data_IF_955398064016
#
_entry.id   IF_955398064016
#
_cell.length_a   1.000
_cell.length_b   1.000
_cell.length_c   1.000
_cell.angle_alpha   90.00
_cell.angle_beta   90.00
_cell.angle_gamma   90.00
#
_symmetry.space_group_name_H-M   'P 1'
#
loop_
_entity.id
_entity.type
_entity.pdbx_description
1 polymer ?
#
# COMPACT_ATOMS: atom_id res chain seq x y z
N UNK A 1 -0.56 47.25 -43.86
CA UNK A 1 -0.33 47.73 -42.42
C UNK A 1 -1.26 47.09 -41.58
N UNK A 2 -0.82 45.98 -40.67
CA UNK A 2 -1.15 45.27 -39.33
C UNK A 2 -1.10 43.63 -39.39
N UNK A 3 -0.40 43.62 -38.74
CA UNK A 3 -0.43 41.64 -38.34
C UNK A 3 -1.04 41.87 -36.47
N UNK A 4 -2.35 40.79 -36.63
CA UNK A 4 -2.66 40.66 -35.29
C UNK A 4 -1.52 39.73 -34.11
N UNK A 5 -1.08 40.34 -33.41
CA UNK A 5 -0.31 39.90 -32.29
C UNK A 5 -1.64 39.01 -31.60
N UNK A 6 -1.55 37.49 -31.89
CA UNK A 6 -2.30 36.63 -30.90
C UNK A 6 -1.29 35.99 -29.77
N UNK A 7 -1.20 36.77 -28.73
CA UNK A 7 -0.70 36.53 -27.18
C UNK A 7 -1.78 35.52 -27.02
N UNK A 8 -1.09 34.36 -27.27
CA UNK A 8 -2.06 33.54 -26.02
C UNK A 8 -0.96 32.87 -25.01
N UNK A 9 -1.78 33.38 -23.54
CA UNK A 9 -1.22 33.57 -22.62
C UNK A 9 -1.83 32.17 -21.88
N UNK A 10 -0.89 30.74 -22.74
CA UNK A 10 -0.77 29.90 -21.78
C UNK A 10 -0.49 29.73 -20.10
N UNK A 11 -1.86 30.26 -19.38
CA UNK A 11 -2.37 30.01 -18.11
C UNK A 11 -1.83 28.16 -17.88
N UNK A 12 -0.29 28.19 -17.73
CA UNK A 12 0.12 26.81 -16.72
C UNK A 12 -1.01 27.31 -15.86
N UNK A 13 -2.26 26.48 -15.60
CA UNK A 13 -2.72 25.78 -14.02
C UNK A 13 -1.07 24.97 -13.65
N UNK A 14 -0.39 25.68 -12.64
CA UNK A 14 0.29 24.99 -11.58
C UNK A 14 -0.86 24.53 -10.96
N UNK A 15 -0.87 22.94 -11.46
CA UNK A 15 -1.57 22.19 -9.88
C UNK A 15 -0.27 21.91 -8.99
N UNK A 16 -0.30 22.86 -8.18
CA UNK A 16 0.46 22.79 -6.55
C UNK A 16 -0.32 21.12 -6.33
N UNK A 17 0.64 20.26 -6.31
CA UNK A 17 0.50 18.81 -5.40
C UNK A 17 0.48 19.37 -4.28
N UNK A 18 -0.67 19.56 -3.29
CA UNK A 18 -0.22 19.95 -2.06
C UNK A 18 0.17 19.12 -1.46
N UNK A 19 1.37 19.38 -1.15
CA UNK A 19 2.05 18.79 0.06
C UNK A 19 1.47 18.73 1.51
N UNK A 20 0.25 18.43 1.51
CA UNK A 20 -0.55 17.96 2.73
C UNK A 20 -0.13 17.37 3.43
N UNK A 21 1.04 17.42 4.84
CA UNK A 21 1.55 16.38 5.13
C UNK A 21 0.57 15.24 6.50
N UNK A 22 -0.74 15.71 5.83
CA UNK A 22 -1.83 14.78 6.93
C UNK A 22 -1.30 13.07 5.89
N UNK A 23 -1.32 12.19 6.17
CA UNK A 23 -0.63 11.15 5.51
C UNK A 23 -2.42 10.05 5.90
N UNK A 24 -3.33 10.46 4.84
CA UNK A 24 -4.37 10.19 4.56
C UNK A 24 -5.29 11.08 4.75
N UNK A 25 -5.64 11.72 3.21
CA UNK A 25 -5.95 12.79 2.89
C UNK A 25 -7.43 13.21 2.88
N UNK A 26 -8.17 12.71 4.49
CA UNK A 26 -9.48 12.59 4.10
C UNK A 26 -10.52 12.11 3.77
N UNK A 27 -10.05 11.19 2.98
CA UNK A 27 -10.82 9.94 2.04
C UNK A 27 -11.52 9.26 3.05
N UNK A 28 -12.60 9.05 3.11
CA UNK A 28 -13.06 7.81 3.73
C UNK A 28 -12.36 6.77 3.17
N UNK A 29 -12.16 5.62 3.60
CA UNK A 29 -11.90 4.13 3.12
C UNK A 29 -12.78 3.65 3.49
N UNK A 30 -13.75 2.89 2.50
CA UNK A 30 -13.95 1.63 2.20
C UNK A 30 -13.28 0.52 2.89
N UNK A 31 -13.63 0.22 4.50
CA UNK A 31 -12.72 -0.15 5.35
C UNK A 31 -13.11 -0.84 6.18
N UNK A 32 -13.39 -2.41 6.07
CA UNK A 32 -13.97 -3.53 7.28
C UNK A 32 -12.18 -4.15 7.84
N UNK A 33 -12.06 -3.75 9.17
CA UNK A 33 -11.05 -4.80 9.56
C UNK A 33 -11.11 -6.47 9.49
N UNK A 34 -12.54 -6.68 9.81
CA UNK A 34 -12.86 -8.19 9.28
C UNK A 34 -12.64 -8.77 7.97
N UNK A 35 -13.62 -7.84 6.84
CA UNK A 35 -13.02 -8.63 5.56
C UNK A 35 -11.68 -8.67 4.94
N UNK A 36 -10.51 -7.63 5.78
CA UNK A 36 -8.86 -7.49 5.62
C UNK A 36 -8.53 -8.95 5.89
N UNK A 37 -9.09 -9.25 7.12
CA UNK A 37 -8.36 -10.71 7.73
C UNK A 37 -8.20 -11.76 6.16
N UNK A 38 -6.78 -12.78 6.87
CA UNK A 38 -6.68 -13.84 6.48
C UNK A 38 -5.68 -13.53 5.23
N UNK A 39 -5.66 -14.79 4.04
CA UNK A 39 -4.32 -14.63 3.22
C UNK A 39 -5.11 -13.59 1.84
N UNK A 40 -4.11 -12.76 1.25
CA UNK A 40 -4.45 -12.70 -0.36
C UNK A 40 -2.58 -12.50 -0.99
N UNK A 41 -3.64 -12.13 -2.07
CA UNK A 41 -2.27 -12.37 -3.03
C UNK A 41 -1.65 -10.89 -3.73
N UNK A 42 -0.39 -10.90 -3.75
CA UNK A 42 -0.39 -9.27 -4.43
C UNK A 42 -0.69 -9.87 -6.40
N UNK A 43 -1.38 -9.47 -7.02
CA UNK A 43 -1.36 -9.34 -8.06
C UNK A 43 -1.30 -8.42 -9.34
N UNK A 44 -1.07 -6.90 -8.75
CA UNK A 44 -0.41 -5.83 -9.55
C UNK A 44 0.08 -4.68 -8.87
N UNK A 45 0.94 -3.98 -9.15
CA UNK A 45 1.68 -2.93 -8.17
C UNK A 45 1.31 -1.37 -9.31
N UNK A 46 1.16 -0.80 -8.89
CA UNK A 46 1.38 0.66 -9.09
C UNK A 46 2.13 1.61 -8.94
N UNK A 47 3.46 1.65 -9.61
CA UNK A 47 4.47 2.18 -9.59
C UNK A 47 5.31 3.79 -9.07
N UNK A 48 5.78 4.27 -8.32
CA UNK A 48 5.85 5.95 -8.56
C UNK A 48 6.97 6.23 -9.73
N UNK A 49 7.15 7.12 -10.00
CA UNK A 49 8.39 7.70 -11.16
C UNK A 49 9.58 7.17 -10.79
N UNK A 50 10.19 6.82 -9.18
CA UNK A 50 11.16 6.66 -8.59
C UNK A 50 10.89 4.68 -8.85
N UNK A 51 10.40 3.95 -9.33
CA UNK A 51 10.08 2.63 -9.47
C UNK A 51 11.17 2.09 -10.38
N UNK A 52 11.95 1.54 -10.15
CA UNK A 52 12.97 0.75 -11.51
C UNK A 52 12.67 -0.16 -12.19
N UNK A 53 12.81 0.20 -13.32
CA UNK A 53 11.95 -1.11 -14.62
C UNK A 53 12.60 -2.68 -14.10
N UNK A 54 12.07 -2.96 -12.80
CA UNK A 54 12.46 -4.66 -12.56
C UNK A 54 10.64 -5.22 -12.78
N UNK A 55 10.71 -6.85 -12.61
CA UNK A 55 9.26 -7.24 -12.48
C UNK A 55 8.90 -7.11 -11.28
N UNK A 56 7.71 -7.28 -11.27
CA UNK A 56 6.68 -7.11 -10.07
C UNK A 56 7.04 -8.38 -9.13
N UNK A 57 7.48 -8.17 -8.00
CA UNK A 57 7.53 -9.32 -7.02
C UNK A 57 6.27 -9.68 -6.19
N UNK A 58 5.93 -11.23 -7.30
CA UNK A 58 4.28 -11.75 -6.86
C UNK A 58 4.55 -12.51 -5.36
N UNK A 59 4.00 -12.13 -4.22
CA UNK A 59 3.84 -12.73 -2.82
C UNK A 59 2.45 -13.06 -2.28
N UNK A 60 2.10 -13.80 -1.43
CA UNK A 60 1.16 -13.91 -0.14
C UNK A 60 1.52 -13.20 0.62
N UNK A 61 0.42 -12.23 1.21
CA UNK A 61 0.54 -11.14 2.64
C UNK A 61 -0.80 -12.00 3.22
N UNK A 62 -0.74 -12.22 4.38
CA UNK A 62 -1.70 -12.47 5.43
C UNK A 62 -1.35 -11.58 6.25
N UNK A 63 -2.68 -10.85 6.49
CA UNK A 63 -3.60 -9.97 7.31
C UNK A 63 -4.02 -10.60 8.79
N UNK A 64 -3.50 -9.86 9.92
CA UNK A 64 -4.49 -9.98 11.09
C UNK A 64 -4.08 -8.47 11.96
N UNK A 65 -5.36 -8.95 13.25
CA UNK A 65 -5.33 -8.31 14.08
C UNK A 65 -4.16 -8.61 15.27
N UNK A 66 -3.55 -7.84 15.80
CA UNK A 66 -2.99 -7.61 16.82
C UNK A 66 -3.59 -6.76 18.12
N UNK A 67 -3.11 -7.34 19.47
CA UNK A 67 -3.86 -6.20 20.75
C UNK A 67 -2.54 -5.08 20.89
N UNK A 68 -2.88 -3.95 21.76
CA UNK A 68 -1.94 -3.29 21.94
C UNK A 68 -0.24 -3.98 22.73
N UNK A 69 -1.20 -5.00 23.50
CA UNK A 69 -0.70 -5.75 24.76
C UNK A 69 0.80 -6.36 23.43
N UNK A 70 -0.05 -7.02 22.78
CA UNK A 70 0.94 -8.08 22.12
C UNK A 70 2.31 -7.42 21.31
N UNK A 71 1.47 -6.03 20.86
CA UNK A 71 2.99 -5.31 19.99
C UNK A 71 3.43 -4.34 20.95
N UNK A 72 3.07 -4.33 22.19
CA UNK A 72 4.31 -3.39 22.91
C UNK A 72 5.02 -4.65 23.67
N UNK A 73 4.66 -5.99 23.85
CA UNK A 73 5.78 -6.98 24.14
C UNK A 73 6.70 -7.42 23.12
N UNK A 74 6.41 -7.34 21.81
CA UNK A 74 7.04 -7.51 21.24
C UNK A 74 8.47 -6.59 20.72
N UNK A 75 7.97 -5.32 20.84
CA UNK A 75 8.95 -4.62 20.51
C UNK A 75 9.94 -4.61 21.89
N UNK A 76 9.42 -4.25 23.15
CA UNK A 76 10.28 -4.60 24.16
C UNK A 76 11.04 -6.11 24.01
N UNK A 77 10.34 -6.55 23.22
CA UNK A 77 11.58 -7.84 23.14
C UNK A 77 12.73 -7.84 21.89
N UNK A 78 12.34 -6.87 20.89
CA UNK A 78 12.88 -6.68 19.68
C UNK A 78 13.97 -5.82 19.70
N UNK A 79 13.56 -4.53 20.41
CA UNK A 79 14.22 -3.27 20.14
C UNK A 79 14.94 -2.82 21.30
N UNK A 80 16.41 -3.22 21.33
CA UNK A 80 17.55 -3.02 22.71
C UNK A 80 17.09 -1.79 23.39
N UNK A 81 16.90 -0.17 22.43
CA UNK A 81 16.60 0.23 22.85
C UNK A 81 14.63 0.83 23.43
N UNK A 82 14.50 1.21 24.61
CA UNK A 82 13.37 1.55 24.69
C UNK A 82 12.85 2.85 23.73
N UNK A 83 12.39 3.00 22.57
CA UNK A 83 11.60 3.15 21.48
C UNK A 83 10.43 4.00 22.88
N UNK A 84 10.05 5.03 23.12
CA UNK A 84 9.26 5.31 24.08
C UNK A 84 7.69 5.16 23.06
N UNK A 85 6.81 3.83 23.27
CA UNK A 85 6.26 3.38 22.38
C UNK A 85 4.69 3.85 23.44
N UNK A 86 4.48 4.62 24.03
CA UNK A 86 3.61 5.54 24.91
C UNK A 86 2.12 5.56 24.17
N UNK A 87 2.64 5.56 22.75
CA UNK A 87 0.90 5.83 21.70
C UNK A 87 1.09 4.55 20.89
N UNK A 88 1.40 3.37 21.37
CA UNK A 88 0.72 2.50 21.15
C UNK A 88 -0.81 2.67 21.48
N UNK A 89 -1.99 2.91 20.77
CA UNK A 89 -3.14 2.98 20.88
C UNK A 89 -3.60 2.49 19.86
N UNK A 90 -5.27 1.97 19.62
CA UNK A 90 -6.01 1.61 18.39
C UNK A 90 -5.90 0.20 18.11
N UNK A 91 -6.80 -0.10 16.60
CA UNK A 91 -6.34 -1.06 15.98
C UNK A 91 -5.10 -1.29 15.26
N UNK A 92 -4.34 -2.53 15.66
CA UNK A 92 -3.29 -2.75 15.21
C UNK A 92 -3.22 -3.88 14.08
N UNK A 93 -2.81 -3.96 12.88
CA UNK A 93 -2.98 -4.67 11.92
C UNK A 93 -1.63 -5.02 11.42
N UNK A 94 -1.44 -6.85 11.13
CA UNK A 94 0.01 -6.81 11.20
C UNK A 94 -0.31 -7.30 9.79
N UNK A 95 1.26 -7.45 8.70
CA UNK A 95 1.19 -7.87 7.61
C UNK A 95 2.45 -8.78 7.70
N UNK A 96 2.18 -10.10 7.52
CA UNK A 96 2.66 -10.88 6.87
C UNK A 96 3.19 -11.53 5.54
N UNK A 97 4.39 -11.06 5.33
CA UNK A 97 4.52 -11.23 3.90
C UNK A 97 5.43 -12.51 3.51
N UNK A 98 4.88 -13.28 2.65
CA UNK A 98 5.45 -14.43 2.33
C UNK A 98 6.09 -14.70 1.19
N UNK A 99 7.72 -13.63 0.96
CA UNK A 99 8.48 -13.69 0.34
C UNK A 99 9.64 -14.40 0.45
N UNK A 100 10.36 -14.68 -0.76
CA UNK A 100 11.86 -15.55 -0.26
C UNK A 100 12.42 -15.36 1.13
N UNK A 101 12.58 -14.37 1.66
CA UNK A 101 12.73 -14.01 3.07
C UNK A 101 11.55 -13.25 3.89
N UNK A 102 10.83 -14.24 4.48
CA UNK A 102 9.32 -13.75 5.29
C UNK A 102 9.77 -12.74 6.57
N UNK A 103 9.10 -11.47 6.13
CA UNK A 103 8.69 -10.90 7.25
C UNK A 103 7.76 -10.34 7.77
N UNK A 104 7.41 -9.99 9.03
CA UNK A 104 6.17 -9.11 9.22
C UNK A 104 6.76 -7.57 9.62
N UNK A 105 5.63 -6.98 9.40
CA UNK A 105 5.15 -5.41 9.74
C UNK A 105 4.17 -5.10 10.25
N UNK A 106 3.90 -4.23 11.22
CA UNK A 106 2.68 -4.22 12.16
C UNK A 106 3.22 -2.44 11.91
N UNK A 107 1.77 -2.23 12.01
CA UNK A 107 0.75 -0.97 11.82
C UNK A 107 0.14 -0.50 12.27
N UNK A 108 -0.15 1.07 13.15
CA UNK A 108 -1.40 1.17 14.17
C UNK A 108 -2.09 2.14 13.21
N UNK A 109 -3.72 2.02 13.56
CA UNK A 109 -4.64 3.21 13.20
C UNK A 109 -4.32 4.43 13.74
N UNK A 110 -4.07 5.29 12.51
CA UNK A 110 -3.66 7.25 12.86
C UNK A 110 -4.94 7.34 12.80
N UNK A 111 -5.82 7.71 12.49
CA UNK A 111 -7.58 8.39 12.50
C UNK A 111 -7.88 8.12 10.87
N UNK A 112 -9.50 8.18 10.76
CA UNK A 112 -9.66 7.74 9.24
C UNK A 112 -10.23 6.04 9.64
N UNK A 113 -10.92 6.18 8.87
CA UNK A 113 -11.03 4.24 8.63
C UNK A 113 -9.95 3.74 7.18
N UNK A 114 -9.24 2.84 7.57
CA UNK A 114 -8.43 2.05 6.92
C UNK A 114 -7.11 2.68 6.83
N UNK A 115 -6.93 3.65 7.83
CA UNK A 115 -5.57 4.54 7.91
C UNK A 115 -4.71 4.06 8.95
N UNK A 116 -3.16 3.85 8.40
CA UNK A 116 -2.40 3.07 9.18
C UNK A 116 -1.09 3.45 9.02
N UNK A 117 -0.54 3.88 10.65
CA UNK A 117 1.50 4.04 10.24
C UNK A 117 2.24 2.78 10.60
N UNK A 118 2.92 2.26 10.04
CA UNK A 118 4.21 1.28 10.54
C UNK A 118 4.95 2.08 11.71
N UNK A 119 4.79 1.00 12.73
CA UNK A 119 5.48 1.03 13.96
C UNK A 119 6.67 -0.04 14.21
N UNK A 120 6.64 -1.65 13.36
CA UNK A 120 7.41 -2.46 13.68
C UNK A 120 7.47 -2.92 12.37
N UNK A 121 9.16 -2.91 11.90
CA UNK A 121 9.03 -3.57 10.77
C UNK A 121 10.52 -5.06 10.96
N UNK A 122 10.37 -6.41 11.79
CA UNK A 122 11.31 -7.32 11.97
C UNK A 122 11.91 -7.65 10.57
N UNK A 123 13.30 -7.28 10.07
CA UNK A 123 13.82 -7.62 9.24
C UNK A 123 14.78 -6.13 8.52
N UNK A 124 15.10 -5.60 8.44
CA UNK A 124 15.92 -4.41 8.29
C UNK A 124 16.84 -4.49 7.06
N UNK A 125 17.18 -5.98 6.42
CA UNK A 125 18.07 -6.00 5.51
C UNK A 125 17.66 -4.79 4.26
N UNK A 126 18.20 -3.62 4.22
CA UNK A 126 17.85 -2.59 3.15
C UNK A 126 18.03 -2.98 1.57
N UNK A 127 18.36 -4.22 1.48
CA UNK A 127 18.75 -4.83 -0.09
C UNK A 127 17.51 -4.99 -0.40
N UNK A 128 16.21 -5.88 -0.18
CA UNK A 128 15.25 -6.01 -0.81
C UNK A 128 14.26 -4.91 -0.94
N UNK A 129 13.89 -4.75 -2.22
CA UNK A 129 12.66 -3.27 -2.46
C UNK A 129 11.52 -3.58 -2.33
N UNK A 130 11.27 -5.12 -1.41
CA UNK A 130 9.83 -5.88 -0.73
C UNK A 130 10.20 -5.11 0.44
N UNK A 131 11.35 -4.46 0.92
CA UNK A 131 11.16 -4.20 2.47
C UNK A 131 11.21 -2.08 2.33
N UNK A 132 11.74 -1.84 0.95
CA UNK A 132 11.20 -0.48 0.47
C UNK A 132 10.06 0.41 0.38
N UNK A 133 8.98 -0.48 0.15
CA UNK A 133 7.49 -0.70 0.59
C UNK A 133 6.74 -0.17 2.39
N UNK A 134 7.89 -0.70 2.97
CA UNK A 134 7.61 -0.75 4.75
C UNK A 134 8.78 -0.19 5.58
N UNK A 135 9.36 1.36 4.59
CA UNK A 135 9.99 1.94 5.74
C UNK A 135 9.08 3.40 5.87
N UNK A 136 9.10 3.29 6.93
CA UNK A 136 7.69 4.66 7.80
C UNK A 136 6.93 4.88 6.82
N UNK A 137 6.05 4.35 6.07
CA UNK A 137 5.85 4.52 5.63
C UNK A 137 4.09 4.54 6.28
N UNK A 138 3.24 5.47 5.97
CA UNK A 138 1.54 5.83 6.14
C UNK A 138 1.26 4.98 5.49
N UNK A 139 -0.31 4.44 5.39
CA UNK A 139 -0.29 3.38 4.39
C UNK A 139 -2.08 3.85 4.81
N UNK A 140 -3.24 3.27 3.53
CA UNK A 140 -4.02 3.60 3.75
C UNK A 140 -4.78 2.35 2.87
N UNK A 141 -6.07 1.41 3.58
CA UNK A 141 -5.88 -0.06 3.29
C UNK A 141 -7.56 0.54 2.76
N UNK A 142 -8.02 0.43 1.36
CA UNK A 142 -9.01 0.55 0.42
C UNK A 142 -10.13 -1.03 0.64
N UNK A 143 -10.82 -1.55 0.47
CA UNK A 143 -11.49 -2.25 -0.30
C UNK A 143 -12.05 -1.68 -1.35
N UNK A 144 -12.32 -2.23 -2.25
CA UNK A 144 -13.09 -2.12 -3.53
C UNK A 144 -13.66 -3.87 -4.34
N UNK A 145 -15.63 -3.39 -4.24
CA UNK A 145 -15.80 -4.30 -4.81
C UNK A 145 -16.08 -4.13 -6.09
N UNK A 146 -15.54 -5.26 -7.29
CA UNK A 146 -15.65 -4.83 -8.65
C UNK A 146 -16.93 -4.80 -9.30
N UNK A 147 -17.76 -4.06 -10.29
CA UNK A 147 -19.21 -4.79 -10.91
C UNK A 147 -18.99 -6.06 -11.08
N UNK A 148 -17.97 -6.45 -12.07
CA UNK A 148 -17.69 -7.94 -12.36
C UNK A 148 -18.52 -9.15 -11.70
N UNK A 149 -18.25 -8.66 -10.43
CA UNK A 149 -18.64 -9.87 -9.50
C UNK A 149 -17.28 -10.58 -8.90
N UNK A 150 -16.08 -10.03 -9.63
CA UNK A 150 -15.09 -11.17 -9.09
C UNK A 150 -14.46 -11.28 -8.11
N UNK A 151 -15.36 -10.86 -6.55
CA UNK A 151 -14.85 -10.40 -5.64
C UNK A 151 -13.64 -9.21 -5.64
N UNK A 152 -13.63 -8.99 -4.01
CA UNK A 152 -12.93 -7.79 -3.50
C UNK A 152 -11.22 -7.43 -4.16
N UNK A 153 -11.24 -6.45 -4.07
CA UNK A 153 -9.89 -5.90 -4.55
C UNK A 153 -9.33 -5.38 -3.08
N UNK A 154 -8.08 -5.35 -2.49
CA UNK A 154 -8.10 -4.58 -1.60
C UNK A 154 -6.51 -3.85 -1.73
N UNK A 155 -6.77 -2.74 -1.95
CA UNK A 155 -5.69 -2.12 -2.08
C UNK A 155 -5.27 -1.04 -1.34
N UNK A 156 -3.93 -1.09 -0.81
CA UNK A 156 -2.73 -0.71 -0.03
C UNK A 156 -2.41 0.74 -0.95
N UNK A 157 -2.54 1.55 -0.58
CA UNK A 157 -1.94 2.97 -1.34
C UNK A 157 -1.24 3.41 0.28
N UNK A 158 0.03 3.80 -0.36
CA UNK A 158 1.45 4.09 0.19
C UNK A 158 1.85 5.59 -0.10
N UNK A 159 2.10 6.03 0.53
CA UNK A 159 2.63 7.61 0.39
C UNK A 159 3.89 7.73 0.47
N UNK A 160 4.66 6.63 0.09
CA UNK A 160 6.34 6.43 0.17
C UNK A 160 6.81 6.81 -1.62
N UNK A 161 7.78 6.94 -1.59
CA UNK A 161 8.10 7.12 -2.94
C UNK A 161 8.76 6.55 -3.98
N UNK A 162 8.88 4.81 -3.76
CA UNK A 162 8.64 3.87 -4.86
C UNK A 162 7.44 2.98 -5.73
N UNK A 163 6.33 2.81 -4.69
CA UNK A 163 5.54 2.35 -5.28
C UNK A 163 3.93 3.03 -4.32
N UNK A 164 3.00 3.47 -5.38
CA UNK A 164 1.74 4.52 -5.18
C UNK A 164 0.88 3.51 -4.30
N UNK A 165 0.54 2.42 -4.70
CA UNK A 165 -0.04 1.03 -4.42
C UNK A 165 0.08 -0.31 -4.43
N UNK A 166 -0.07 -0.79 -3.45
CA UNK A 166 -0.02 -2.54 -4.08
C UNK A 166 -1.39 -3.48 -4.35
N UNK A 167 -1.57 -4.09 -4.86
CA UNK A 167 -3.21 -4.35 -5.50
C UNK A 167 -3.64 -5.67 -4.76
N UNK A 168 -3.92 -6.22 -4.16
CA UNK A 168 -4.30 -7.96 -3.65
C UNK A 168 -5.82 -7.87 -4.16
N UNK A 169 -5.43 -9.51 -4.48
CA UNK A 169 -6.64 -10.27 -4.20
C UNK A 169 -6.55 -11.77 -3.55
N UNK A 170 -8.09 -12.37 -2.68
CA UNK A 170 -8.00 -13.76 -2.77
C UNK A 170 -7.48 -14.79 -3.63
N UNK A 171 -7.55 -14.47 -4.59
CA UNK A 171 -7.10 -15.55 -5.88
C UNK A 171 -5.94 -14.81 -6.40
N UNK A 172 -5.26 -15.46 -7.54
CA UNK A 172 -3.86 -15.40 -8.15
C UNK A 172 -4.62 -14.81 -9.09
N UNK A 173 -3.44 -13.34 -9.88
CA UNK A 173 -3.83 -13.25 -11.23
C UNK A 173 -5.28 -12.02 -11.29
N UNK A 174 -5.06 -10.84 -12.34
CA UNK A 174 -5.75 -10.43 -12.48
C UNK A 174 -5.71 -9.56 -14.13
N UNK A 175 -6.85 -9.29 -14.82
CA UNK A 175 -6.29 -8.57 -16.40
C UNK A 175 -6.28 -6.80 -16.05
N UNK A 176 -5.47 -6.40 -17.31
CA UNK A 176 -5.27 -5.30 -17.03
C UNK A 176 -6.50 -4.17 -17.57
N UNK A 177 -8.09 -4.70 -17.47
CA UNK A 177 -9.32 -4.38 -17.47
C UNK A 177 -9.86 -4.17 -16.63
N UNK A 178 -9.69 -5.50 -15.47
CA UNK A 178 -10.07 -5.75 -14.21
C UNK A 178 -9.38 -4.70 -13.10
N UNK A 179 -8.60 -4.17 -13.45
CA UNK A 179 -8.03 -2.87 -12.90
C UNK A 179 -8.36 -1.94 -13.12
N UNK A 180 -9.13 -1.41 -14.12
CA UNK A 180 -9.78 0.05 -14.47
C UNK A 180 -9.94 0.65 -13.14
N UNK A 181 -10.87 0.40 -12.64
CA UNK A 181 -11.38 0.90 -11.50
C UNK A 181 -10.21 1.47 -10.44
N UNK A 182 -9.64 0.15 -10.07
CA UNK A 182 -8.78 0.80 -9.17
C UNK A 182 -7.73 1.82 -9.77
N UNK A 183 -7.32 1.89 -11.24
CA UNK A 183 -6.17 2.84 -11.95
C UNK A 183 -7.01 4.56 -11.70
N UNK A 184 -8.80 4.36 -12.19
CA UNK A 184 -9.46 5.32 -11.64
C UNK A 184 -9.16 5.77 -10.44
N UNK A 185 -9.86 5.08 -9.75
CA UNK A 185 -9.52 5.76 -7.86
C UNK A 185 -8.49 6.22 -7.55
N UNK A 186 -7.36 5.04 -8.25
CA UNK A 186 -5.78 6.06 -8.16
C UNK A 186 -5.21 7.18 -8.41
N UNK A 187 -6.12 8.02 -10.00
CA UNK A 187 -6.17 8.81 -10.50
C UNK A 187 -6.38 10.15 -9.67
N UNK A 188 -8.22 9.56 -9.36
CA UNK A 188 -8.81 10.90 -8.47
C UNK A 188 -8.06 11.19 -7.23
N UNK A 189 -7.38 10.04 -6.51
CA UNK A 189 -6.93 10.53 -5.54
C UNK A 189 -5.41 11.23 -5.68
N UNK A 190 -4.77 11.17 -6.54
CA UNK A 190 -3.38 11.34 -6.72
C UNK A 190 -2.49 12.30 -7.75
N UNK A 191 -3.19 12.31 -8.83
CA UNK A 191 -3.63 12.99 -9.90
C UNK A 191 -3.00 11.69 -11.31
N UNK A 192 -2.57 11.89 -12.30
CA UNK A 192 -2.23 10.49 -13.06
C UNK A 192 -1.31 9.89 -12.64
N UNK A 193 -1.60 8.86 -13.01
CA UNK A 193 -0.61 6.92 -12.72
C UNK A 193 0.16 6.74 -13.69
N UNK A 194 0.60 6.13 -13.66
CA UNK A 194 1.67 4.93 -14.52
C UNK A 194 0.81 3.90 -14.60
N UNK A 195 0.81 3.26 -15.40
CA UNK A 195 -0.08 1.94 -15.65
C UNK A 195 0.23 1.39 -14.96
N UNK A 196 -0.70 0.07 -13.56
CA UNK A 196 -0.18 -0.89 -13.19
C UNK A 196 0.23 -2.07 -13.94
N UNK A 197 1.57 -2.51 -12.79
CA UNK A 197 2.53 -3.50 -13.71
C UNK A 197 2.21 -4.73 -12.56
N UNK A 198 1.11 -5.67 -13.42
CA UNK A 198 0.60 -6.93 -13.31
C UNK A 198 1.38 -7.92 -13.03
N UNK A 199 1.26 -8.89 -11.94
CA UNK A 199 2.18 -9.85 -11.34
C UNK A 199 1.83 -10.84 -12.19
N UNK A 200 2.94 -11.29 -12.49
CA UNK A 200 2.52 -12.41 -13.64
C UNK A 200 3.15 -14.04 -12.95
N UNK A 201 4.14 -13.74 -11.71
CA UNK A 201 5.05 -15.22 -11.23
C UNK A 201 4.94 -15.01 -9.63
N UNK A 202 4.31 -16.06 -8.85
CA UNK A 202 4.32 -15.71 -7.99
C UNK A 202 5.77 -17.00 -7.56
N UNK A 203 6.24 -15.69 -6.00
CA UNK A 203 7.23 -16.53 -5.39
C UNK A 203 6.55 -18.15 -4.68
N UNK A 204 7.88 -19.08 -4.75
CA UNK A 204 7.85 -20.31 -4.65
C UNK A 204 6.72 -20.01 -3.13
N UNK A 205 5.55 -20.71 -3.15
CA UNK A 205 4.97 -21.06 -2.16
C UNK A 205 5.59 -22.17 -1.36
N UNK A 206 6.43 -21.80 -0.47
CA UNK A 206 6.63 -23.42 0.55
C UNK A 206 4.83 -23.90 1.38
N UNK A 207 5.33 -25.02 0.16
CA UNK A 207 4.55 -26.35 0.84
C UNK A 207 4.23 -25.89 2.06
N UNK A 208 3.13 -25.40 3.25
CA UNK A 208 2.59 -26.42 4.30
C UNK A 208 1.94 -27.51 3.42
N UNK A 209 2.82 -28.41 4.56
CA UNK A 209 2.07 -29.80 4.25
C UNK A 209 1.19 -29.55 5.15
N UNK A 210 -0.13 -29.89 5.19
CA UNK A 210 -1.64 -30.42 5.89
C UNK A 210 -1.03 -31.08 7.29
#
# INVERSE_FOLDING_TARGET
>A
MAPYITLLLLTLSTIEAHTNNSSCNGFEANFDMKSVIGPWYVVAIIPEKLYPDKPVTCYRVEFSETDEAGLRWLVNKTLDHHQNLTDIKGTIIRQRYHAEHPFDVWSKSVGGAGCFQQVLSLDADNSDITKALTQEAAMQLHILEPEDGTGPYLVQILWGRMISAVIYRKHKGTTQDQLRSIFELMSKLRGPQRLPMICEKYQKEFLNFD
#
